data_IF_669795793128
#
_entry.id   IF_669795793128
#
_cell.length_a   1.000
_cell.length_b   1.000
_cell.length_c   1.000
_cell.angle_alpha   90.00
_cell.angle_beta   90.00
_cell.angle_gamma   90.00
#
_symmetry.space_group_name_H-M   'P 1'
#
loop_
_entity.id
_entity.type
_entity.pdbx_description
1 polymer ?
#
# COMPACT_ATOMS: atom_id res chain seq x y z
N UNK A 1 -7.04 24.64 -24.23
CA UNK A 1 -5.96 23.61 -23.67
C UNK A 1 -5.72 22.59 -24.81
N UNK A 2 -4.45 22.62 -24.72
CA UNK A 2 -3.56 22.18 -25.88
C UNK A 2 -3.44 20.58 -25.72
N UNK A 3 -2.90 19.60 -26.74
CA UNK A 3 -2.63 18.26 -26.81
C UNK A 3 -1.62 18.12 -25.70
N UNK A 4 -0.32 18.44 -25.26
CA UNK A 4 0.81 18.48 -24.59
C UNK A 4 -0.01 18.69 -23.26
N UNK A 5 -1.20 19.50 -23.08
CA UNK A 5 -1.41 19.89 -21.55
C UNK A 5 -2.50 18.79 -21.31
N UNK A 6 -3.54 18.20 -22.35
CA UNK A 6 -4.09 17.34 -22.20
C UNK A 6 -3.52 15.82 -21.68
N UNK A 7 -2.22 15.40 -22.43
CA UNK A 7 -1.28 14.68 -21.89
C UNK A 7 -0.61 14.80 -20.70
N UNK A 8 -0.60 15.45 -20.37
CA UNK A 8 0.54 16.09 -19.23
C UNK A 8 -0.63 15.63 -17.82
N UNK A 9 -1.73 16.33 -18.35
CA UNK A 9 -2.69 16.41 -17.15
C UNK A 9 -3.46 14.96 -17.35
N UNK A 10 -3.58 13.83 -17.84
CA UNK A 10 -3.80 12.52 -17.84
C UNK A 10 -2.58 11.61 -17.57
N UNK A 11 -1.39 11.90 -17.33
CA UNK A 11 -0.15 11.28 -16.89
C UNK A 11 -0.46 11.21 -15.58
N UNK A 12 -0.20 13.12 -14.92
CA UNK A 12 0.06 13.30 -13.57
C UNK A 12 -1.45 12.53 -13.01
N UNK A 13 -2.38 12.39 -13.42
CA UNK A 13 -3.86 12.01 -12.56
C UNK A 13 -3.40 10.42 -12.34
N UNK A 14 -2.87 9.84 -13.82
CA UNK A 14 -2.85 8.65 -13.65
C UNK A 14 -1.52 7.58 -12.78
N UNK A 15 -0.42 9.10 -12.42
CA UNK A 15 0.64 8.53 -11.55
C UNK A 15 -0.13 8.45 -9.64
N UNK A 16 -1.32 9.92 -9.92
CA UNK A 16 -1.91 9.83 -8.53
C UNK A 16 -2.91 8.48 -8.42
N UNK A 17 -3.26 8.25 -8.95
CA UNK A 17 -4.18 6.73 -9.42
C UNK A 17 -3.43 5.57 -8.55
N UNK A 18 -1.96 5.56 -9.48
CA UNK A 18 -1.07 4.17 -9.14
C UNK A 18 -0.76 4.53 -7.71
N UNK A 19 -0.33 5.53 -7.25
CA UNK A 19 0.22 6.17 -5.89
C UNK A 19 -1.43 5.86 -4.88
N UNK A 20 -2.45 6.10 -5.12
CA UNK A 20 -3.52 5.35 -3.99
C UNK A 20 -3.61 4.07 -4.44
N UNK A 21 -3.59 3.54 -5.56
CA UNK A 21 -3.22 1.85 -5.87
C UNK A 21 -2.37 1.24 -4.77
N UNK A 22 -0.92 1.77 -5.02
CA UNK A 22 -0.08 1.34 -4.00
C UNK A 22 -0.49 1.64 -2.71
N UNK A 23 -0.99 2.15 -2.01
CA UNK A 23 -1.54 2.51 -0.22
C UNK A 23 -2.33 1.69 -0.59
N UNK A 24 -3.66 1.48 -1.21
CA UNK A 24 -5.22 0.93 -0.78
C UNK A 24 -4.40 -0.76 -0.57
N UNK A 25 -3.32 -1.23 -1.83
CA UNK A 25 -2.30 -2.19 -1.53
C UNK A 25 -1.69 -2.68 0.17
N UNK A 26 -1.17 -1.48 0.31
CA UNK A 26 -0.60 -1.77 2.02
C UNK A 26 -1.22 -2.06 2.90
N UNK A 27 -2.62 -1.30 2.99
CA UNK A 27 -3.59 -1.67 3.80
C UNK A 27 -4.00 -3.64 3.80
N UNK A 28 -3.38 -4.40 3.23
CA UNK A 28 -4.04 -5.84 2.18
C UNK A 28 -2.74 -6.53 3.52
N UNK A 29 -3.67 -7.41 4.36
CA UNK A 29 -2.73 -7.73 5.90
C UNK A 29 -2.14 -9.02 4.54
N UNK A 30 -0.85 -9.38 4.69
CA UNK A 30 0.06 -10.50 3.93
C UNK A 30 0.39 -11.28 5.18
N UNK A 31 0.64 -11.09 6.33
CA UNK A 31 1.47 -11.70 7.43
C UNK A 31 2.46 -11.59 7.82
N UNK A 32 2.77 -10.56 6.77
CA UNK A 32 4.27 -10.22 6.83
C UNK A 32 4.45 -9.08 8.27
N UNK A 33 5.88 -9.04 8.85
CA UNK A 33 5.71 -8.05 9.37
C UNK A 33 6.24 -7.00 9.38
N UNK A 34 5.66 -5.72 10.09
CA UNK A 34 6.44 -4.57 9.72
C UNK A 34 6.32 -3.88 11.05
N UNK A 35 7.15 -3.14 11.55
CA UNK A 35 7.19 -2.24 12.94
C UNK A 35 6.23 -1.18 13.25
N UNK A 36 5.69 -1.05 12.07
CA UNK A 36 4.73 0.04 11.84
C UNK A 36 3.34 -0.22 12.24
N UNK A 37 3.20 -1.24 12.27
CA UNK A 37 1.99 -2.36 12.86
C UNK A 37 1.81 -1.78 14.65
N UNK A 38 2.90 -1.63 15.49
CA UNK A 38 3.00 -1.62 16.67
C UNK A 38 3.17 0.18 16.91
N UNK A 39 3.27 1.03 15.62
CA UNK A 39 3.21 2.36 16.14
C UNK A 39 1.62 3.17 16.94
N UNK A 40 0.28 2.13 16.89
CA UNK A 40 -0.43 2.71 17.54
C UNK A 40 -0.65 2.22 18.86
N UNK A 41 0.10 1.35 19.56
CA UNK A 41 0.62 0.86 21.01
C UNK A 41 0.79 2.04 21.53
N UNK A 42 0.30 2.13 22.76
CA UNK A 42 0.57 3.10 23.91
C UNK A 42 0.76 2.68 25.07
N UNK A 43 2.22 2.51 25.89
CA UNK A 43 2.93 2.43 26.76
C UNK A 43 2.37 3.39 28.29
N UNK A 44 2.04 3.05 29.41
CA UNK A 44 2.15 3.63 30.51
C UNK A 44 3.38 3.87 30.97
N UNK A 45 4.55 5.09 30.45
CA UNK A 45 5.67 5.63 31.01
C UNK A 45 5.30 6.45 32.15
N UNK A 46 5.84 6.29 33.34
CA UNK A 46 5.36 7.04 34.75
C UNK A 46 4.40 7.85 34.80
N UNK A 47 3.07 7.23 34.73
CA UNK A 47 2.11 7.47 34.67
C UNK A 47 1.35 8.58 33.30
N UNK A 48 2.45 8.67 32.14
CA UNK A 48 2.09 9.45 30.83
C UNK A 48 1.50 8.02 30.16
N UNK A 49 0.57 8.46 29.00
CA UNK A 49 0.70 7.28 27.52
C UNK A 49 1.66 7.82 26.73
N UNK A 50 2.48 7.00 26.34
CA UNK A 50 3.44 7.19 24.95
C UNK A 50 3.30 6.42 24.50
N UNK A 51 3.57 6.52 22.89
CA UNK A 51 4.27 5.58 21.82
C UNK A 51 5.18 4.87 22.18
N UNK A 52 4.86 3.31 21.63
CA UNK A 52 5.94 2.53 21.54
C UNK A 52 7.01 2.60 22.02
N UNK A 53 7.44 3.62 20.13
CA UNK A 53 8.41 3.78 20.06
C UNK A 53 9.53 4.77 20.60
N UNK A 54 8.78 5.63 21.21
CA UNK A 54 9.56 6.20 22.33
C UNK A 54 9.92 5.79 23.54
N UNK A 55 10.06 4.70 23.95
CA UNK A 55 10.01 3.82 25.16
C UNK A 55 10.83 2.48 24.79
N UNK A 56 11.05 2.23 23.56
CA UNK A 56 11.78 0.98 23.27
C UNK A 56 12.29 0.87 21.42
N UNK A 57 13.23 0.56 21.11
CA UNK A 57 13.80 0.21 19.80
C UNK A 57 13.26 -0.80 19.12
N UNK A 58 11.84 -0.39 17.82
CA UNK A 58 11.18 -1.08 17.29
C UNK A 58 11.91 -1.93 15.95
N UNK A 59 12.13 -2.96 15.45
CA UNK A 59 12.61 -3.72 14.48
C UNK A 59 12.57 -4.72 13.88
N UNK A 60 12.30 -5.20 12.27
CA UNK A 60 12.30 -6.49 12.41
C UNK A 60 13.51 -7.63 12.45
N UNK A 61 13.07 -8.63 13.06
CA UNK A 61 14.05 -9.98 13.89
C UNK A 61 14.29 -10.69 12.55
N UNK A 62 12.99 -11.29 11.85
CA UNK A 62 12.67 -11.75 10.55
C UNK A 62 11.47 -11.59 9.73
N UNK A 63 11.25 -12.07 9.15
CA UNK A 63 9.92 -11.47 7.73
C UNK A 63 8.69 -11.81 8.66
N UNK A 64 8.82 -12.37 9.56
CA UNK A 64 7.00 -12.59 10.81
C UNK A 64 7.98 -12.34 12.04
N UNK A 65 8.57 -12.01 12.53
CA UNK A 65 9.03 -11.66 13.96
C UNK A 65 9.19 -10.00 14.55
N UNK A 66 8.99 -9.33 15.09
CA UNK A 66 9.20 -7.89 15.49
C UNK A 66 10.07 -7.87 16.44
N UNK A 67 11.14 -7.08 16.52
CA UNK A 67 12.11 -7.31 17.85
C UNK A 67 12.03 -6.22 18.29
N UNK A 68 11.64 -5.99 19.66
CA UNK A 68 10.96 -4.85 20.73
C UNK A 68 12.45 -4.76 21.68
N UNK A 69 13.12 -3.73 21.78
CA UNK A 69 14.20 -3.52 22.63
C UNK A 69 14.22 -2.55 23.59
N UNK A 70 13.37 -2.73 24.88
CA UNK A 70 13.30 -1.66 25.66
C UNK A 70 14.36 -0.68 25.84
N UNK A 71 14.12 0.16 26.05
CA UNK A 71 15.44 1.29 26.37
C UNK A 71 15.73 1.16 27.90
N UNK A 72 14.71 0.90 29.13
CA UNK A 72 14.82 0.75 30.16
C UNK A 72 14.47 -0.70 30.19
N UNK A 73 15.11 -1.40 31.16
CA UNK A 73 14.72 -2.88 31.28
C UNK A 73 13.28 -2.83 32.52
N UNK A 74 13.16 -2.32 33.03
CA UNK A 74 11.93 -1.82 33.72
C UNK A 74 10.42 -1.83 33.11
N UNK A 75 10.79 -1.20 32.10
CA UNK A 75 10.03 -1.05 31.22
C UNK A 75 9.32 -2.38 30.62
N UNK A 76 10.51 -3.13 30.31
CA UNK A 76 9.99 -4.60 29.68
C UNK A 76 8.56 -5.03 30.21
N UNK A 77 8.29 -5.54 30.91
CA UNK A 77 6.68 -6.22 31.52
C UNK A 77 5.70 -4.96 31.23
N UNK A 78 5.75 -3.94 31.07
CA UNK A 78 4.76 -3.16 30.92
C UNK A 78 4.61 -3.11 29.47
N UNK A 79 5.87 -3.12 28.73
CA UNK A 79 5.55 -3.17 27.16
C UNK A 79 4.94 -4.07 26.70
N UNK A 80 5.61 -5.12 27.07
CA UNK A 80 4.80 -6.61 26.77
C UNK A 80 3.50 -6.59 27.02
N UNK A 81 3.08 -6.45 27.95
CA UNK A 81 1.52 -6.04 29.05
C UNK A 81 0.76 -5.21 27.81
N UNK A 82 0.83 -4.13 27.52
CA UNK A 82 0.66 -3.06 26.28
C UNK A 82 0.61 -3.98 25.22
N UNK A 83 1.65 -4.49 24.43
CA UNK A 83 1.32 -5.49 23.19
C UNK A 83 0.33 -6.46 23.56
N UNK A 84 0.30 -7.42 24.57
CA UNK A 84 -0.68 -8.27 24.73
C UNK A 84 -1.67 -7.65 24.83
N UNK A 85 -2.16 -6.97 25.57
CA UNK A 85 -3.76 -6.31 25.38
C UNK A 85 -3.89 -5.32 24.20
N UNK A 86 -2.93 -5.53 23.63
CA UNK A 86 -3.48 -4.46 22.24
C UNK A 86 -4.82 -5.29 21.53
N UNK A 87 -5.34 -4.71 20.55
CA UNK A 87 -6.66 -5.09 19.50
C UNK A 87 -5.83 -6.04 17.93
N UNK A 88 -4.17 -6.17 18.31
CA UNK A 88 -3.43 -7.07 17.19
C UNK A 88 -3.92 -7.90 17.18
N UNK A 89 -3.80 -8.73 18.04
CA UNK A 89 -3.78 -10.14 18.85
C UNK A 89 -2.73 -10.72 18.66
N UNK A 90 -1.22 -9.86 19.24
CA UNK A 90 -0.38 -10.46 18.96
C UNK A 90 0.03 -11.53 20.24
N UNK A 91 0.85 -12.06 20.58
CA UNK A 91 1.76 -12.57 21.36
C UNK A 91 3.04 -12.72 21.85
N UNK A 92 3.57 -11.48 22.28
CA UNK A 92 4.93 -11.07 22.78
C UNK A 92 5.62 -12.07 23.75
N UNK A 93 7.20 -12.16 23.57
CA UNK A 93 7.69 -13.40 23.87
C UNK A 93 8.70 -12.61 24.29
N UNK A 94 8.99 -12.58 25.99
CA UNK A 94 10.31 -12.09 26.40
C UNK A 94 11.46 -12.97 26.43
N UNK A 95 12.74 -12.61 25.56
CA UNK A 95 13.66 -13.65 25.65
C UNK A 95 15.12 -12.54 25.91
N UNK A 96 15.49 -12.46 27.34
CA UNK A 96 16.22 -12.05 28.17
C UNK A 96 15.76 -10.27 27.82
N UNK A 97 16.99 -9.56 27.36
CA UNK A 97 16.53 -7.87 27.63
C UNK A 97 15.44 -7.89 25.79
N UNK A 98 15.14 -9.07 25.39
CA UNK A 98 14.89 -8.71 23.85
C UNK A 98 13.09 -9.02 24.21
N UNK A 99 12.37 -7.86 23.18
CA UNK A 99 10.75 -9.14 23.50
C UNK A 99 10.73 -9.41 22.05
N UNK A 100 10.46 -10.70 21.60
CA UNK A 100 9.93 -10.87 20.44
C UNK A 100 8.33 -11.07 19.94
N UNK A 101 8.02 -10.73 18.75
CA UNK A 101 6.57 -10.09 18.32
C UNK A 101 6.24 -10.89 17.74
N UNK A 102 6.25 -12.09 17.30
CA UNK A 102 5.65 -12.87 16.13
C UNK A 102 4.42 -12.76 15.82
N UNK A 103 4.24 -12.58 14.26
CA UNK A 103 3.12 -12.48 13.49
C UNK A 103 2.45 -13.71 13.57
N UNK A 104 0.82 -13.95 13.88
CA UNK A 104 0.35 -15.16 13.17
C UNK A 104 0.26 -15.41 12.52
N UNK A 105 0.15 -16.73 12.17
CA UNK A 105 0.09 -17.13 10.75
C UNK A 105 -1.08 -17.14 10.32
N UNK A 106 -1.65 -16.76 8.96
CA UNK A 106 -2.73 -16.82 8.10
C UNK A 106 -3.13 -18.11 7.93
N UNK A 107 -4.24 -18.62 8.06
CA UNK A 107 -4.96 -19.44 7.38
C UNK A 107 -5.22 -19.55 5.93
N UNK A 108 -5.11 -20.71 5.17
CA UNK A 108 -5.09 -20.80 3.52
C UNK A 108 -7.05 -20.24 3.62
N UNK A 109 -8.00 -19.99 4.34
CA UNK A 109 -8.55 -19.33 3.58
C UNK A 109 -8.70 -17.96 3.84
N UNK A 110 -8.07 -17.59 4.61
CA UNK A 110 -7.67 -15.81 4.96
C UNK A 110 -6.51 -15.54 3.71
N UNK A 111 -5.51 -16.48 3.25
CA UNK A 111 -4.81 -15.92 2.41
C UNK A 111 -5.57 -15.83 0.88
N UNK A 112 -6.40 -16.80 0.63
CA UNK A 112 -7.34 -17.06 -0.12
C UNK A 112 -7.96 -15.46 -0.65
N UNK A 113 -8.75 -15.17 0.62
CA UNK A 113 -9.73 -13.98 1.05
C UNK A 113 -8.67 -12.58 0.29
N UNK A 114 -7.36 -12.48 1.15
CA UNK A 114 -6.50 -11.39 0.79
C UNK A 114 -5.93 -11.26 -0.97
N UNK A 115 -5.38 -12.66 -1.09
CA UNK A 115 -5.80 -12.77 -2.60
C UNK A 115 -6.96 -12.12 -3.56
N UNK A 116 -7.78 -12.45 -3.64
CA UNK A 116 -9.28 -12.12 -3.61
C UNK A 116 -9.47 -10.21 -3.70
N UNK A 117 -9.14 -10.02 -2.25
CA UNK A 117 -8.99 -8.56 -2.46
C UNK A 117 -7.92 -7.66 -3.14
N UNK A 118 -6.62 -8.19 -2.75
CA UNK A 118 -5.58 -7.39 -3.86
C UNK A 118 -6.18 -7.60 -5.69
N UNK A 119 -6.76 -8.33 -5.95
CA UNK A 119 -7.30 -8.66 -7.27
C UNK A 119 -8.67 -7.74 -7.62
N UNK A 120 -9.20 -7.64 -6.20
CA UNK A 120 -10.68 -6.77 -7.13
C UNK A 120 -9.94 -5.14 -6.87
N UNK A 121 -8.96 -4.71 -5.98
CA UNK A 121 -8.39 -3.56 -5.88
C UNK A 121 -7.41 -3.05 -7.37
N UNK A 122 -6.92 -4.07 -7.92
CA UNK A 122 -6.12 -4.11 -8.96
C UNK A 122 -7.37 -3.94 -10.31
N UNK A 123 -8.46 -4.32 -10.31
CA UNK A 123 -9.62 -4.29 -11.36
C UNK A 123 -10.20 -2.46 -11.34
N UNK A 124 -10.38 -2.34 -10.00
CA UNK A 124 -10.84 -0.74 -9.53
C UNK A 124 -9.56 0.25 -9.99
N UNK A 125 -8.55 -0.26 -9.84
CA UNK A 125 -7.15 0.91 -10.32
C UNK A 125 -7.24 0.52 -12.00
N UNK A 126 -7.62 -0.05 -12.62
CA UNK A 126 -7.49 -0.47 -14.31
C UNK A 126 -8.96 0.43 -14.51
N UNK A 127 -9.59 0.34 -13.91
CA UNK A 127 -11.32 0.95 -14.14
C UNK A 127 -10.76 2.34 -14.38
N UNK A 128 -9.94 2.80 -13.43
CA UNK A 128 -9.79 4.29 -13.16
C UNK A 128 -8.82 5.04 -13.95
N UNK A 129 -7.83 4.19 -14.02
CA UNK A 129 -6.71 4.46 -15.80
C UNK A 129 -7.92 4.12 -17.02
N UNK A 130 -8.64 3.62 -17.44
CA UNK A 130 -9.90 3.26 -18.30
C UNK A 130 -10.27 4.59 -18.14
N UNK A 131 -10.68 5.73 -17.44
CA UNK A 131 -11.68 6.25 -17.38
C UNK A 131 -10.50 7.72 -17.70
N UNK A 132 -9.53 7.50 -17.27
CA UNK A 132 -8.34 8.56 -16.90
C UNK A 132 -8.25 8.53 -19.14
N UNK A 133 -7.82 7.92 -19.44
CA UNK A 133 -8.11 7.65 -21.11
C UNK A 133 -9.09 8.30 -21.58
N UNK A 134 -10.59 7.69 -21.79
CA UNK A 134 -11.50 8.44 -21.92
C UNK A 134 -11.81 9.73 -22.22
N UNK A 135 -11.39 10.07 -20.47
CA UNK A 135 -11.63 11.61 -20.44
C UNK A 135 -10.35 12.36 -21.53
N UNK A 136 -9.37 11.74 -21.25
CA UNK A 136 -8.13 12.25 -22.52
C UNK A 136 -8.52 12.81 -24.18
N UNK A 137 -8.88 11.00 -24.21
CA UNK A 137 -9.75 11.04 -25.61
C UNK A 137 -10.73 12.02 -25.82
N UNK A 138 -11.61 12.38 -25.14
CA UNK A 138 -13.05 13.31 -25.64
C UNK A 138 -12.09 14.79 -25.33
N UNK A 139 -11.09 14.84 -24.21
CA UNK A 139 -10.66 16.16 -24.78
C UNK A 139 -9.98 16.37 -25.96
N UNK A 140 -9.15 15.56 -26.35
CA UNK A 140 -8.92 15.69 -27.88
C UNK A 140 -9.76 16.22 -28.64
N UNK A 141 -10.55 15.20 -28.63
CA UNK A 141 -12.04 14.88 -29.67
C UNK A 141 -12.58 16.42 -30.18
N UNK A 142 -12.71 16.67 -28.65
CA UNK A 142 -13.07 18.62 -28.76
C UNK A 142 -12.46 19.27 -29.02
N UNK A 143 -11.20 19.30 -29.04
CA UNK A 143 -10.13 20.09 -29.93
C UNK A 143 -10.18 20.19 -31.68
N UNK A 144 -10.64 18.96 -31.82
CA UNK A 144 -10.75 18.79 -33.58
C UNK A 144 -12.05 19.13 -33.60
N UNK A 145 -13.07 18.97 -32.89
CA UNK A 145 -14.72 19.38 -33.06
C UNK A 145 -14.20 20.91 -33.20
N UNK A 146 -13.57 22.04 -32.38
CA UNK A 146 -13.15 23.47 -32.38
C UNK A 146 -12.26 23.35 -32.97
N UNK A 147 -11.71 23.01 -34.14
CA UNK A 147 -11.22 22.83 -34.97
C UNK A 147 -9.09 23.64 -34.66
N UNK A 148 -9.23 23.44 -33.75
CA UNK A 148 -7.68 23.85 -33.08
C UNK A 148 -6.77 22.38 -33.43
N UNK A 149 -7.39 21.47 -33.84
CA UNK A 149 -6.38 20.64 -33.97
C UNK A 149 -6.87 19.50 -35.41
N UNK A 150 -6.22 19.17 -35.74
CA UNK A 150 -6.72 17.93 -37.26
C UNK A 150 -6.99 16.93 -36.63
N UNK A 151 -7.40 15.87 -37.46
CA UNK A 151 -7.74 14.37 -37.13
C UNK A 151 -6.51 13.54 -37.10
N UNK A 152 -5.35 14.05 -37.99
CA UNK A 152 -4.23 13.23 -37.63
C UNK A 152 -3.27 13.62 -36.23
N UNK A 153 -3.35 14.69 -35.57
CA UNK A 153 -3.24 15.25 -34.29
C UNK A 153 -4.15 13.94 -33.58
N UNK A 154 -5.14 14.18 -33.52
CA UNK A 154 -5.65 13.47 -32.52
C UNK A 154 -5.42 11.53 -32.31
N UNK A 155 -5.34 11.48 -33.60
CA UNK A 155 -4.73 9.78 -33.81
C UNK A 155 -3.35 9.57 -33.15
N UNK A 156 -2.09 10.66 -33.45
CA UNK A 156 -1.15 10.88 -32.60
C UNK A 156 -1.52 10.61 -31.23
N UNK A 157 -2.21 11.86 -30.58
CA UNK A 157 -3.23 11.87 -28.92
C UNK A 157 -3.17 10.88 -28.42
N UNK A 158 -4.41 9.99 -29.41
CA UNK A 158 -4.63 8.72 -28.80
C UNK A 158 -3.80 7.53 -29.05
N UNK A 159 -2.94 7.37 -29.39
CA UNK A 159 -1.70 6.72 -29.73
C UNK A 159 -1.10 6.67 -28.26
N UNK A 160 -0.55 8.00 -28.36
CA UNK A 160 0.65 7.79 -27.14
C UNK A 160 -0.04 8.42 -26.03
N UNK A 161 -1.69 8.27 -25.52
CA UNK A 161 -2.53 8.19 -24.63
C UNK A 161 -2.72 6.39 -24.12
N UNK A 162 -3.02 5.78 -25.30
CA UNK A 162 -3.21 4.58 -25.13
C UNK A 162 -1.56 3.57 -24.87
N UNK A 163 -0.81 4.42 -25.16
CA UNK A 163 0.66 3.68 -24.59
C UNK A 163 1.24 4.04 -23.20
N UNK A 164 0.54 5.16 -22.84
CA UNK A 164 0.10 5.32 -21.34
C UNK A 164 -0.73 4.35 -20.43
N UNK A 165 -1.67 4.00 -21.04
CA UNK A 165 -2.12 3.45 -20.46
C UNK A 165 -1.81 2.15 -20.24
N UNK A 166 -0.92 1.28 -21.25
CA UNK A 166 -0.55 -0.03 -21.48
C UNK A 166 0.29 0.34 -20.25
N UNK A 167 1.10 0.85 -20.34
CA UNK A 167 2.14 1.38 -19.63
C UNK A 167 2.19 0.88 -17.98
N UNK A 168 0.43 1.43 -17.56
CA UNK A 168 -0.17 1.64 -16.41
C UNK A 168 -0.93 0.56 -15.93
N UNK A 169 -1.58 -0.30 -17.18
CA UNK A 169 -2.19 -1.42 -17.00
C UNK A 169 -0.92 -2.58 -16.15
N UNK A 170 0.26 -2.48 -17.33
CA UNK A 170 1.40 -3.31 -17.04
C UNK A 170 1.67 -3.30 -15.45
N UNK A 171 2.07 -1.52 -15.01
CA UNK A 171 2.11 -1.69 -13.83
C UNK A 171 1.09 -2.41 -12.45
N UNK A 172 0.09 -1.94 -13.03
CA UNK A 172 -1.06 -2.80 -11.94
C UNK A 172 -0.85 -4.32 -11.96
N UNK A 173 -0.67 -5.14 -12.79
CA UNK A 173 -0.47 -6.67 -13.21
C UNK A 173 0.76 -7.08 -12.29
N UNK A 174 1.89 -6.10 -12.44
CA UNK A 174 2.96 -6.32 -11.66
C UNK A 174 2.81 -5.94 -10.16
N UNK A 175 2.00 -5.21 -10.01
CA UNK A 175 1.79 -4.81 -8.36
C UNK A 175 0.99 -5.70 -7.44
N UNK A 176 -0.29 -6.20 -8.74
CA UNK A 176 -1.33 -7.33 -8.06
C UNK A 176 -0.30 -8.78 -7.85
N UNK A 177 0.54 -8.84 -8.86
CA UNK A 177 1.35 -10.41 -9.05
C UNK A 177 2.20 -10.36 -7.85
N UNK A 178 2.98 -8.97 -7.33
CA UNK A 178 4.24 -9.50 -6.43
C UNK A 178 3.44 -8.83 -4.79
N UNK A 179 2.18 -8.20 -4.69
CA UNK A 179 1.27 -8.41 -3.52
C UNK A 179 1.13 -10.23 -2.90
N UNK A 180 -0.01 -10.62 -4.09
CA UNK A 180 -0.33 -12.13 -3.95
C UNK A 180 0.96 -13.36 -3.91
N UNK A 181 2.38 -12.87 -4.15
CA UNK A 181 3.76 -13.44 -4.54
C UNK A 181 4.09 -13.23 -2.10
N UNK A 182 3.41 -11.84 -1.82
CA UNK A 182 3.89 -11.79 -0.50
C UNK A 182 2.72 -12.45 0.34
N UNK A 183 1.62 -12.08 -0.21
CA UNK A 183 0.77 -13.00 0.77
C UNK A 183 0.58 -14.50 1.04
N UNK A 184 1.35 -15.27 -0.46
CA UNK A 184 1.42 -16.68 -0.29
C UNK A 184 2.67 -16.88 0.28
N UNK A 185 3.89 -16.21 0.63
CA UNK A 185 5.15 -16.31 0.70
C UNK A 185 5.37 -16.90 2.60
N UNK A 186 4.07 -16.67 3.08
CA UNK A 186 4.36 -16.42 4.89
C UNK A 186 3.75 -17.84 5.52
#
# INVERSE_FOLDING_TARGET
>A
MTIPEVKKTCEAKMEQSIAAFKNNLTRIRTGRANPALLDTIHVDYYGSLVPLSQVANVSLMDARTISVQPWEKSMAAKIEKAIRESELGLNPASLGELIRVPMPAMSEERRKEMTKLARTEGENAKIAIRNLRRDANESVKKLVKDKEVSEDDQKRAEADVQKLTDKRMTEIDQLVTAKEQEIMAV
#
